data_IF_720541713346
#
_entry.id   IF_720541713346
#
_cell.length_a   1.000
_cell.length_b   1.000
_cell.length_c   1.000
_cell.angle_alpha   90.00
_cell.angle_beta   90.00
_cell.angle_gamma   90.00
#
_symmetry.space_group_name_H-M   'P 1'
#
loop_
_entity.id
_entity.type
_entity.pdbx_description
1 polymer ?
#
# COMPACT_ATOMS: atom_id res chain seq x y z
N UNK A 1 35.09 -19.68 45.45
CA UNK A 1 34.55 -19.44 44.00
C UNK A 1 33.52 -18.60 44.53
N UNK A 2 33.12 -17.19 45.15
CA UNK A 2 31.78 -16.89 45.61
C UNK A 2 30.64 -16.63 44.50
N UNK A 3 30.04 -16.74 43.71
CA UNK A 3 29.24 -16.71 42.39
C UNK A 3 28.38 -16.03 43.58
N UNK A 4 27.76 -14.42 43.09
CA UNK A 4 26.61 -13.79 43.68
C UNK A 4 26.10 -13.77 42.70
N UNK A 5 25.07 -14.76 42.40
CA UNK A 5 23.99 -14.57 41.38
C UNK A 5 22.60 -13.42 41.90
N UNK A 6 22.82 -12.57 41.33
CA UNK A 6 21.64 -11.37 41.33
C UNK A 6 20.75 -12.42 40.81
N UNK A 7 19.52 -12.67 41.66
CA UNK A 7 18.46 -12.95 40.86
C UNK A 7 17.85 -11.55 40.35
N UNK A 8 17.05 -12.02 39.38
CA UNK A 8 15.89 -10.80 38.89
C UNK A 8 14.93 -10.26 40.01
N UNK A 9 14.56 -9.08 40.35
CA UNK A 9 13.60 -8.99 41.47
C UNK A 9 11.86 -8.74 40.35
N UNK A 10 10.97 -9.29 41.03
CA UNK A 10 10.04 -9.19 40.77
C UNK A 10 9.36 -7.94 40.21
N UNK A 11 9.61 -7.24 40.90
CA UNK A 11 9.46 -5.56 40.69
C UNK A 11 9.93 -5.04 39.51
N UNK A 12 11.47 -5.41 38.96
CA UNK A 12 11.94 -5.04 38.12
C UNK A 12 11.07 -5.48 36.77
N UNK A 13 10.67 -6.90 36.46
CA UNK A 13 9.87 -7.36 35.52
C UNK A 13 8.67 -6.55 35.68
N UNK A 14 8.16 -6.34 36.27
CA UNK A 14 6.50 -5.26 36.76
C UNK A 14 7.08 -3.81 36.55
N UNK A 15 7.78 -3.15 36.48
CA UNK A 15 7.99 -1.79 35.97
C UNK A 15 8.41 -1.79 34.62
N UNK A 16 9.32 -2.75 33.90
CA UNK A 16 9.42 -2.87 32.77
C UNK A 16 8.27 -3.03 31.91
N UNK A 17 7.51 -3.76 31.85
CA UNK A 17 6.35 -4.59 31.14
C UNK A 17 5.11 -3.38 31.29
N UNK A 18 5.31 -2.48 32.33
CA UNK A 18 4.43 -1.56 32.43
C UNK A 18 4.96 -0.38 32.05
N UNK A 19 5.98 0.23 31.44
CA UNK A 19 6.50 1.01 31.23
C UNK A 19 6.28 0.40 29.49
N UNK A 20 6.47 -0.80 28.81
CA UNK A 20 6.67 -1.44 27.64
C UNK A 20 4.63 -1.56 27.24
N UNK A 21 3.78 -1.61 27.79
CA UNK A 21 2.48 -1.47 28.01
C UNK A 21 2.17 0.36 27.28
N UNK A 22 2.75 1.17 28.15
CA UNK A 22 2.00 2.89 27.68
C UNK A 22 3.29 2.91 26.23
N UNK A 23 4.08 2.58 26.27
CA UNK A 23 5.22 2.73 24.94
C UNK A 23 4.31 2.32 23.57
N UNK A 24 3.68 0.97 23.99
CA UNK A 24 2.99 0.05 22.53
C UNK A 24 1.55 0.56 22.73
N UNK A 25 0.58 1.04 23.62
CA UNK A 25 -0.52 1.66 23.26
C UNK A 25 -0.33 2.98 22.45
N UNK A 26 0.30 3.81 22.27
CA UNK A 26 0.28 4.81 21.72
C UNK A 26 0.91 4.69 20.14
N UNK A 27 2.28 3.08 20.35
CA UNK A 27 3.05 2.93 18.99
C UNK A 27 2.17 2.26 17.55
N UNK A 28 1.34 1.30 18.28
CA UNK A 28 0.17 0.25 17.52
C UNK A 28 -0.31 1.78 16.86
N UNK A 29 -1.48 1.93 17.11
CA UNK A 29 -2.31 2.44 16.34
C UNK A 29 -1.51 3.27 15.03
N UNK A 30 -0.60 4.67 15.74
CA UNK A 30 0.22 4.71 14.61
C UNK A 30 1.19 4.80 13.41
N UNK A 31 1.62 3.00 14.35
CA UNK A 31 2.26 2.28 12.97
C UNK A 31 1.24 1.92 12.34
N UNK A 32 -0.47 1.47 12.64
CA UNK A 32 -1.31 0.97 11.91
C UNK A 32 -1.39 1.38 10.75
N UNK A 33 -1.73 2.76 11.10
CA UNK A 33 -2.35 4.31 9.90
C UNK A 33 -1.16 4.65 8.90
N UNK A 34 0.36 4.66 9.47
CA UNK A 34 1.15 4.44 8.56
C UNK A 34 1.70 3.89 7.81
N UNK A 35 0.91 2.32 8.22
CA UNK A 35 1.39 1.21 7.20
C UNK A 35 0.09 1.34 6.52
N UNK A 36 -1.07 1.66 6.72
CA UNK A 36 -2.22 1.73 5.75
C UNK A 36 -2.09 2.52 4.68
N UNK A 37 -1.85 3.74 5.12
CA UNK A 37 -1.06 4.89 4.15
C UNK A 37 0.21 4.19 3.00
N UNK A 38 0.24 3.71 3.52
CA UNK A 38 1.96 3.36 2.38
C UNK A 38 1.32 2.86 1.60
N UNK A 39 0.22 1.19 1.96
CA UNK A 39 -0.71 -0.06 1.15
C UNK A 39 -1.26 0.67 0.32
N UNK A 40 -2.02 2.34 0.53
CA UNK A 40 -2.94 2.77 -0.12
C UNK A 40 -1.93 3.53 -1.18
N UNK A 41 -0.92 4.43 -1.11
CA UNK A 41 -0.36 5.21 -1.67
C UNK A 41 0.36 4.07 -3.14
N UNK A 42 1.11 2.67 -2.36
CA UNK A 42 1.44 1.94 -3.61
C UNK A 42 0.56 1.15 -4.38
N UNK A 43 -0.59 1.19 -3.74
CA UNK A 43 -1.99 0.75 -4.65
C UNK A 43 -2.62 1.52 -5.46
N UNK A 44 -2.44 2.67 -5.52
CA UNK A 44 -2.58 4.33 -6.21
C UNK A 44 -1.27 3.90 -7.51
N UNK A 45 -0.35 3.92 -7.08
CA UNK A 45 0.86 3.58 -8.10
C UNK A 45 0.91 2.98 -9.11
N UNK A 46 0.33 1.45 -8.02
CA UNK A 46 0.45 0.45 -9.28
C UNK A 46 -1.15 0.24 -10.44
N UNK A 47 -2.07 0.82 -9.89
CA UNK A 47 -3.49 1.08 -10.62
C UNK A 47 -2.90 1.91 -11.73
N UNK A 48 -2.13 2.93 -11.40
CA UNK A 48 -1.79 3.99 -12.68
C UNK A 48 -0.85 3.19 -13.30
N UNK A 49 -0.09 2.41 -12.97
CA UNK A 49 0.67 1.47 -13.93
C UNK A 49 -0.04 0.38 -15.19
N UNK A 50 -0.44 -0.23 -14.03
CA UNK A 50 -1.90 -0.80 -15.14
C UNK A 50 -2.90 -0.05 -15.98
N UNK A 51 -3.39 0.88 -15.30
CA UNK A 51 -3.62 1.69 -16.74
C UNK A 51 -3.39 2.13 -17.39
N UNK A 52 -1.88 2.70 -17.77
CA UNK A 52 -0.87 2.90 -18.70
C UNK A 52 -0.78 1.35 -19.62
N UNK A 53 -0.50 0.35 -19.23
CA UNK A 53 -0.07 -0.67 -19.65
C UNK A 53 -1.62 -1.58 -20.56
N UNK A 54 -2.89 -1.33 -19.99
CA UNK A 54 -4.03 -1.50 -20.60
C UNK A 54 -4.43 -0.64 -21.76
N UNK A 55 -3.93 0.70 -21.56
CA UNK A 55 -4.18 1.44 -22.66
C UNK A 55 -2.89 1.43 -24.04
N UNK A 56 -2.19 1.17 -23.70
CA UNK A 56 -1.55 0.70 -24.55
C UNK A 56 -1.45 -0.56 -25.62
N UNK A 57 -1.57 -1.59 -24.43
CA UNK A 57 -2.51 -2.89 -25.01
C UNK A 57 -3.36 -2.54 -26.09
N UNK A 58 -4.68 -2.09 -26.04
CA UNK A 58 -5.59 -1.26 -26.59
C UNK A 58 -5.05 -0.81 -27.66
N UNK A 59 -3.77 0.21 -27.76
CA UNK A 59 -3.26 0.55 -28.98
C UNK A 59 -2.81 -0.29 -30.07
N UNK A 60 -2.12 -1.38 -29.32
CA UNK A 60 -1.21 -2.13 -30.33
C UNK A 60 -1.94 -3.22 -30.36
N UNK A 61 -3.40 -3.68 -30.28
CA UNK A 61 -4.02 -4.75 -31.22
C UNK A 61 -5.49 -4.57 -30.71
N UNK A 62 -5.94 -4.33 -32.08
CA UNK A 62 -7.31 -4.29 -32.76
C UNK A 62 -7.86 -5.16 -32.49
N UNK A 63 -7.80 -6.51 -32.54
CA UNK A 63 -8.75 -7.85 -32.32
C UNK A 63 -8.45 -8.90 -31.62
N UNK A 64 -7.45 -8.50 -29.88
CA UNK A 64 -7.46 -9.77 -28.95
C UNK A 64 -8.56 -9.23 -28.11
N UNK A 65 -9.26 -9.77 -28.51
CA UNK A 65 -10.99 -10.14 -27.21
C UNK A 65 -10.79 -10.50 -26.10
N UNK A 66 -9.24 -10.09 -25.66
CA UNK A 66 -9.23 -10.60 -24.05
C UNK A 66 -9.55 -9.43 -23.05
N UNK A 67 -10.71 -9.99 -21.95
CA UNK A 67 -11.09 -9.18 -21.06
C UNK A 67 -10.25 -8.37 -20.19
N UNK A 68 -10.63 -7.27 -19.35
CA UNK A 68 -9.43 -6.70 -18.73
C UNK A 68 -9.36 -7.96 -17.45
N UNK A 69 -10.05 -8.31 -16.93
CA UNK A 69 -9.82 -9.61 -15.96
C UNK A 69 -8.79 -10.79 -16.16
N UNK A 70 -8.91 -11.50 -17.46
CA UNK A 70 -7.84 -12.24 -18.64
C UNK A 70 -6.08 -10.99 -18.51
N UNK A 71 -6.38 -10.11 -19.13
CA UNK A 71 -5.03 -9.30 -19.00
C UNK A 71 -4.47 -9.36 -17.55
N UNK A 72 -5.29 -8.81 -16.29
CA UNK A 72 -4.89 -9.09 -15.43
C UNK A 72 -4.24 -9.79 -14.45
N UNK A 73 -5.11 -11.40 -14.91
CA UNK A 73 -4.54 -12.63 -14.49
C UNK A 73 -3.09 -12.88 -15.23
N UNK A 74 -2.53 -12.45 -16.65
CA UNK A 74 -1.46 -12.93 -17.26
C UNK A 74 -0.31 -12.02 -16.70
N UNK A 75 -1.16 -10.43 -16.38
CA UNK A 75 0.49 -9.37 -16.37
C UNK A 75 0.87 -9.18 -14.92
N UNK A 76 0.16 -9.45 -13.86
CA UNK A 76 -0.12 -8.58 -12.61
C UNK A 76 -0.92 -9.75 -11.51
N UNK A 77 0.11 -10.64 -10.58
CA UNK A 77 0.04 -11.47 -9.84
C UNK A 77 -0.67 -10.87 -8.15
N UNK A 78 0.20 -9.23 -7.69
CA UNK A 78 -0.76 -8.67 -6.83
C UNK A 78 -0.28 -7.37 -6.58
N UNK A 79 -1.42 -6.46 -7.10
CA UNK A 79 -1.41 -4.95 -7.02
C UNK A 79 -1.82 -4.21 -5.96
N UNK A 80 -2.46 -4.81 -4.91
CA UNK A 80 -2.91 -4.20 -3.71
C UNK A 80 -2.19 -4.65 -2.63
N UNK A 81 -1.37 -4.18 -1.80
CA UNK A 81 -0.91 -5.37 -0.63
C UNK A 81 -1.98 -5.29 0.57
N UNK A 82 -3.05 -5.06 0.32
CA UNK A 82 -3.72 -5.45 0.96
C UNK A 82 -4.78 -6.51 0.41
N UNK A 83 -4.58 -7.00 -0.25
CA UNK A 83 -5.46 -7.86 -1.47
C UNK A 83 -6.42 -7.52 -1.76
N UNK A 84 -6.91 -6.42 -1.92
CA UNK A 84 -7.21 -5.79 -2.67
C UNK A 84 -7.95 -5.73 -4.20
N UNK A 85 -9.07 -6.49 -4.82
CA UNK A 85 -9.26 -6.85 -5.74
C UNK A 85 -9.47 -5.21 -6.86
N UNK A 86 -9.05 -5.86 -8.09
CA UNK A 86 -8.75 -4.38 -8.86
C UNK A 86 -10.00 -5.17 -10.45
N UNK A 87 -10.88 -3.87 -10.08
CA UNK A 87 -11.97 -4.01 -11.49
C UNK A 87 -11.75 -2.62 -12.54
N UNK A 88 -12.25 -2.97 -13.46
CA UNK A 88 -12.41 -2.07 -14.06
C UNK A 88 -13.63 -1.37 -14.70
N UNK A 89 -14.15 -0.11 -13.97
CA UNK A 89 -15.65 0.31 -13.83
C UNK A 89 -15.67 1.52 -14.72
N UNK A 90 -16.55 1.68 -15.67
CA UNK A 90 -16.48 2.80 -17.06
C UNK A 90 -15.08 3.00 -16.93
N UNK A 91 -13.85 2.40 -17.38
CA UNK A 91 -12.68 2.79 -17.88
C UNK A 91 -11.81 3.58 -16.64
N UNK A 92 -12.24 3.46 -15.52
CA UNK A 92 -11.56 2.94 -14.40
C UNK A 92 -11.06 2.41 -13.16
N UNK A 93 -9.44 2.03 -13.65
CA UNK A 93 -9.18 1.24 -12.78
C UNK A 93 -9.67 1.46 -11.43
N UNK A 94 -10.13 0.65 -10.56
CA UNK A 94 -10.40 1.14 -9.03
C UNK A 94 -10.03 -0.57 -8.43
N UNK A 95 -9.56 -0.19 -6.92
CA UNK A 95 -9.64 -1.12 -5.90
C UNK A 95 -10.82 -1.11 -5.15
N UNK A 96 -11.29 -2.57 -4.82
CA UNK A 96 -12.00 -2.65 -3.45
C UNK A 96 -11.84 -2.21 -2.53
N UNK A 97 -10.44 -2.43 -1.87
CA UNK A 97 -9.95 -1.81 -0.44
C UNK A 97 -9.99 -0.36 -0.01
N UNK A 98 -9.18 0.20 -1.45
CA UNK A 98 -8.29 1.39 -1.20
C UNK A 98 -8.94 2.44 -2.64
N UNK A 99 -10.62 2.82 -2.10
CA UNK A 99 -11.40 3.68 -3.32
C UNK A 99 -10.37 5.40 -3.05
N UNK A 100 -10.58 5.48 -4.39
CA UNK A 100 -9.94 6.63 -4.61
C UNK A 100 -10.31 8.31 -3.86
N UNK A 101 -9.53 8.97 -2.98
CA UNK A 101 -9.51 9.99 -2.74
C UNK A 101 -9.06 10.94 -4.03
N UNK A 102 -10.00 12.23 -4.40
CA UNK A 102 -10.63 13.16 -5.64
C UNK A 102 -9.20 13.02 -6.29
N UNK A 103 -8.88 12.34 -7.55
CA UNK A 103 -7.70 12.46 -8.39
C UNK A 103 -7.02 14.10 -7.95
N UNK A 104 -6.23 14.17 -7.28
CA UNK A 104 -5.44 14.77 -7.49
C UNK A 104 -4.89 15.11 -9.00
N UNK A 105 -5.92 16.19 -9.90
CA UNK A 105 -5.25 16.55 -11.01
C UNK A 105 -3.45 16.67 -10.88
N UNK A 106 -2.93 15.53 -11.58
CA UNK A 106 -1.56 16.03 -12.16
C UNK A 106 -1.57 16.86 -13.04
N UNK A 107 -1.78 18.23 -12.10
CA UNK A 107 -1.03 19.46 -13.10
C UNK A 107 0.00 18.95 -14.14
N UNK A 108 0.02 19.54 -15.00
CA UNK A 108 1.49 18.64 -15.91
C UNK A 108 2.07 19.75 -15.11
N UNK A 109 3.39 19.64 -14.80
CA UNK A 109 4.54 20.55 -14.14
C UNK A 109 4.43 21.75 -15.13
N UNK A 110 4.19 22.53 -14.37
CA UNK A 110 4.27 23.99 -15.47
C UNK A 110 5.39 24.11 -16.24
N UNK A 111 5.34 23.89 -17.17
CA UNK A 111 6.35 24.59 -18.43
C UNK A 111 7.20 25.31 -17.89
N UNK A 112 8.31 24.61 -17.35
CA UNK A 112 9.65 25.60 -17.04
C UNK A 112 10.01 26.87 -18.34
N UNK A 113 9.40 28.12 -18.01
CA UNK A 113 9.47 28.68 -19.15
C UNK A 113 11.24 29.18 -20.21
N UNK A 114 11.96 28.12 -19.77
CA UNK A 114 13.38 28.72 -20.30
C UNK A 114 14.38 27.96 -20.94
N UNK A 115 13.99 26.62 -21.40
CA UNK A 115 14.79 26.11 -22.46
C UNK A 115 14.26 26.11 -24.20
#
# INVERSE_FOLDING_TARGET
MNRHSKGFTLIEIVIVISILAILTAIAIPSYLNSRNRAEQAVCITNRKTVARSYAARMLEDESSGITFDQFMVENFTEICPSGGVISNIEGKIQCSIHDDAPEVEDDPPEEVPWL
#
